data_IF_952272551646
#
_entry.id   IF_952272551646
#
_cell.length_a   1.000
_cell.length_b   1.000
_cell.length_c   1.000
_cell.angle_alpha   90.00
_cell.angle_beta   90.00
_cell.angle_gamma   90.00
#
_symmetry.space_group_name_H-M   'P 1'
#
loop_
_entity.id
_entity.type
_entity.pdbx_description
1 polymer ?
#
# COMPACT_ATOMS: atom_id res chain seq x y z
N UNK A 1 -17.10 -1.92 2.43
CA UNK A 1 -16.17 -2.21 1.48
C UNK A 1 -15.13 -2.34 2.77
N UNK A 2 -14.50 -3.35 2.95
CA UNK A 2 -13.24 -3.55 3.58
C UNK A 2 -12.28 -3.13 3.19
N UNK A 3 -11.14 -2.42 3.91
CA UNK A 3 -10.36 -1.88 3.13
C UNK A 3 -8.55 -2.68 3.69
N UNK A 4 -7.74 -2.91 2.82
CA UNK A 4 -6.73 -3.47 3.02
C UNK A 4 -5.06 -2.60 1.97
N UNK A 5 -4.04 -3.10 2.73
CA UNK A 5 -2.83 -2.20 2.17
C UNK A 5 -2.36 -4.17 1.65
N UNK A 6 -1.55 -3.54 0.40
CA UNK A 6 -0.63 -4.13 -0.28
C UNK A 6 0.75 -4.08 -0.40
N UNK A 7 1.17 -4.84 0.78
CA UNK A 7 3.31 -4.70 0.85
C UNK A 7 3.50 -5.36 -0.40
N UNK A 8 4.81 -4.61 -1.19
CA UNK A 8 5.33 -5.35 -2.19
C UNK A 8 6.49 -6.93 -2.19
N UNK A 9 6.28 -7.63 -2.56
CA UNK A 9 6.64 -8.72 -2.57
C UNK A 9 8.01 -8.39 -3.32
N UNK A 10 8.24 -9.63 -3.01
CA UNK A 10 10.06 -10.10 -3.32
C UNK A 10 11.18 -8.97 -3.66
N UNK A 11 12.30 -9.46 -3.79
CA UNK A 11 13.41 -8.26 -4.07
C UNK A 11 13.28 -7.44 -3.27
N UNK A 12 12.16 -6.38 -3.96
CA UNK A 12 12.41 -4.82 -3.23
C UNK A 12 11.14 -4.89 -1.99
N UNK A 13 10.73 -5.84 -1.11
CA UNK A 13 9.91 -5.56 -0.27
C UNK A 13 10.76 -4.48 0.66
N UNK A 14 11.90 -4.99 1.02
CA UNK A 14 12.32 -3.92 1.92
C UNK A 14 13.76 -2.82 1.15
N UNK A 15 13.93 -1.66 1.74
CA UNK A 15 14.71 -0.23 1.58
C UNK A 15 14.84 0.49 2.85
N UNK A 16 15.70 1.31 2.53
CA UNK A 16 16.56 2.42 4.13
C UNK A 16 15.20 2.33 4.79
N UNK A 17 13.87 2.18 3.92
CA UNK A 17 12.42 3.13 4.72
C UNK A 17 12.15 1.58 4.87
N UNK A 18 12.57 0.83 5.04
CA UNK A 18 12.02 -0.57 5.55
C UNK A 18 10.87 -1.51 4.60
N UNK A 19 9.73 -2.12 4.84
CA UNK A 19 8.82 -2.48 4.33
C UNK A 19 7.96 -1.73 2.96
N UNK A 20 8.38 -1.78 2.02
CA UNK A 20 7.30 -1.28 0.97
C UNK A 20 6.30 -1.94 0.87
N UNK A 21 5.04 -0.71 0.58
CA UNK A 21 4.01 -1.18 0.20
C UNK A 21 2.99 0.06 -1.29
N UNK A 22 2.88 -0.72 -1.76
CA UNK A 22 1.47 0.11 -2.85
C UNK A 22 0.82 0.94 -2.28
N UNK A 23 0.57 2.03 -2.96
CA UNK A 23 -0.02 3.25 -2.83
C UNK A 23 -0.67 4.03 -4.12
N UNK A 24 -1.65 4.99 -3.74
CA UNK A 24 -1.61 5.95 -4.50
C UNK A 24 -1.41 7.58 -4.32
N UNK A 25 -0.61 7.70 -5.09
CA UNK A 25 -0.40 9.42 -5.01
C UNK A 25 -1.85 10.27 -5.54
N UNK A 26 -1.74 11.48 -5.21
CA UNK A 26 -2.84 12.04 -5.48
C UNK A 26 -3.51 12.43 -6.65
N UNK A 27 -2.72 12.22 -7.85
CA UNK A 27 -3.47 11.81 -9.15
C UNK A 27 -4.05 10.88 -9.31
N UNK A 28 -4.05 9.41 -8.34
CA UNK A 28 -4.82 8.55 -8.56
C UNK A 28 -3.31 7.20 -9.51
N UNK A 29 -2.42 7.54 -9.32
CA UNK A 29 -1.24 6.81 -9.97
C UNK A 29 -0.47 5.95 -8.77
N UNK A 30 -0.30 4.16 -9.17
CA UNK A 30 0.07 3.39 -8.40
C UNK A 30 1.78 4.00 -8.02
N UNK A 31 2.28 4.56 -6.88
CA UNK A 31 3.11 4.40 -6.34
C UNK A 31 3.58 3.55 -5.60
N UNK A 32 5.27 3.07 -4.97
CA UNK A 32 5.91 2.76 -3.75
C UNK A 32 6.04 3.51 -2.79
N UNK A 33 6.10 3.11 -1.46
CA UNK A 33 6.28 3.72 -0.08
C UNK A 33 6.48 3.41 0.85
N UNK A 34 8.01 3.02 0.89
CA UNK A 34 8.66 2.45 2.59
C UNK A 34 7.63 3.03 3.58
N UNK A 35 7.45 1.83 4.61
CA UNK A 35 6.44 2.23 5.66
C UNK A 35 7.36 3.18 6.94
N UNK A 36 8.35 3.05 7.09
CA UNK A 36 9.69 4.32 8.00
C UNK A 36 9.96 5.54 7.23
N UNK A 37 9.20 5.65 5.86
CA UNK A 37 9.17 6.96 5.10
C UNK A 37 8.40 8.37 6.33
N UNK A 38 9.21 9.09 6.31
CA UNK A 38 8.55 10.25 7.05
C UNK A 38 7.25 10.36 6.88
N UNK A 39 6.37 10.66 8.00
CA UNK A 39 5.35 11.42 8.06
C UNK A 39 4.49 12.24 7.06
N UNK A 40 5.38 13.08 6.69
CA UNK A 40 4.74 14.38 5.81
C UNK A 40 5.02 13.60 4.71
N UNK A 41 5.89 12.35 4.02
CA UNK A 41 5.79 11.52 2.93
C UNK A 41 4.49 10.63 2.93
N UNK A 42 4.15 9.62 4.21
CA UNK A 42 3.12 8.69 4.33
C UNK A 42 1.74 9.73 3.80
N UNK A 43 1.37 10.63 4.05
CA UNK A 43 0.76 11.52 4.20
C UNK A 43 0.05 12.05 3.35
N UNK A 44 0.94 11.87 2.20
CA UNK A 44 0.75 12.51 0.45
C UNK A 44 0.02 11.17 -0.40
N UNK A 45 0.07 9.94 0.22
CA UNK A 45 -0.41 9.04 -0.43
C UNK A 45 -1.45 8.06 0.28
N UNK A 46 -2.45 7.27 -0.69
CA UNK A 46 -3.52 6.70 0.08
C UNK A 46 -2.98 5.14 0.19
N UNK A 47 -3.18 4.62 0.90
CA UNK A 47 -2.17 2.64 1.03
C UNK A 47 -3.27 2.18 0.92
N UNK A 48 -4.71 2.48 1.13
CA UNK A 48 -6.13 2.16 1.50
C UNK A 48 -6.47 1.42 0.18
N UNK A 49 -6.67 0.18 -0.38
CA UNK A 49 -7.60 -0.32 -1.56
C UNK A 49 -8.82 -0.90 -1.28
N UNK A 50 -9.61 -0.97 -1.87
CA UNK A 50 -10.68 -1.55 -2.56
C UNK A 50 -10.86 -2.95 -3.54
N UNK A 51 -11.45 -3.75 -3.03
CA UNK A 51 -11.43 -4.64 -4.77
C UNK A 51 -11.40 -4.14 -5.53
N UNK A 52 -12.13 -3.82 -6.05
CA UNK A 52 -12.62 -2.97 -7.36
C UNK A 52 -11.62 -2.23 -8.04
N UNK A 53 -10.87 -1.31 -6.92
CA UNK A 53 -9.36 -1.02 -7.26
C UNK A 53 -8.32 -1.88 -7.13
N UNK A 54 -8.51 -2.35 -6.67
CA UNK A 54 -7.37 -3.75 -6.83
C UNK A 54 -7.52 -4.45 -8.03
N UNK A 55 -8.48 -5.10 -8.38
CA UNK A 55 -8.50 -5.51 -9.36
C UNK A 55 -8.48 -4.38 -10.79
N UNK A 56 -9.05 -3.29 -10.97
CA UNK A 56 -8.35 -2.27 -11.72
C UNK A 56 -6.93 -2.38 -11.98
N UNK A 57 -5.98 -2.35 -10.87
CA UNK A 57 -4.81 -2.37 -11.32
C UNK A 57 -3.87 -3.31 -10.93
N UNK A 58 -4.71 -4.79 -11.22
CA UNK A 58 -4.01 -6.01 -11.11
C UNK A 58 -3.36 -6.76 -10.13
N UNK A 59 -3.58 -6.19 -9.20
CA UNK A 59 -2.84 -6.50 -7.46
C UNK A 59 -3.70 -7.02 -6.26
N UNK A 60 -4.98 -7.69 -7.23
CA UNK A 60 -5.66 -8.18 -6.00
C UNK A 60 -5.14 -9.34 -5.76
N UNK A 61 -4.69 -10.28 -6.53
CA UNK A 61 -3.53 -11.75 -5.94
C UNK A 61 -2.32 -11.54 -4.86
N UNK A 62 -2.14 -10.20 -4.97
CA UNK A 62 -1.09 -10.00 -3.69
C UNK A 62 -1.18 -9.88 -2.72
N UNK A 63 -0.56 -10.02 -1.66
CA UNK A 63 -0.32 -9.96 -0.01
C UNK A 63 -1.33 -8.98 0.36
N UNK A 64 -1.97 -9.27 1.37
CA UNK A 64 -2.89 -8.61 1.84
C UNK A 64 -3.03 -7.99 3.25
N UNK A 65 -2.94 -7.28 3.87
CA UNK A 65 -3.01 -6.80 5.41
C UNK A 65 -4.10 -5.79 5.14
N UNK A 66 -5.10 -6.64 6.26
CA UNK A 66 -6.49 -6.21 6.99
C UNK A 66 -5.82 -4.93 7.85
N UNK A 67 -6.12 -4.15 7.90
CA UNK A 67 -5.85 -3.50 9.54
C UNK A 67 -7.17 -4.47 10.58
N UNK A 68 -6.62 -5.19 11.41
CA UNK A 68 -6.78 -5.81 12.11
C UNK A 68 -7.29 -4.52 12.95
N UNK A 69 -9.20 -3.96 13.05
CA UNK A 69 -9.58 -2.89 14.08
C UNK A 69 -8.93 -4.01 15.81
N UNK A 70 -8.71 -2.98 16.19
CA UNK A 70 -7.93 -3.34 17.52
C UNK A 70 -9.16 -2.99 18.45
N UNK A 71 -9.42 -3.77 18.73
CA UNK A 71 -10.59 -3.67 20.01
C UNK A 71 -10.03 -3.29 21.27
#
# INVERSE_FOLDING_TARGET
MEKFRVPLPGKFEVDIYGQNYYAFDKSGKLALVGINSSNRIKKRYNFEFDEETAKQFGIDDLPRIYELKNE
#
